data_IF_692838925741
#
_entry.id   IF_692838925741
#
_cell.length_a   1.000
_cell.length_b   1.000
_cell.length_c   1.000
_cell.angle_alpha   90.00
_cell.angle_beta   90.00
_cell.angle_gamma   90.00
#
_symmetry.space_group_name_H-M   'P 1'
#
loop_
_entity.id
_entity.type
_entity.pdbx_description
1 polymer ?
#
# COMPACT_ATOMS: atom_id res chain seq x y z
N UNK A 1 -0.44 8.12 4.48
CA UNK A 1 0.14 7.42 3.37
C UNK A 1 -1.58 5.98 3.67
N UNK A 2 -1.17 5.20 2.37
CA UNK A 2 -2.84 4.25 3.02
C UNK A 2 -2.16 3.19 1.85
N UNK A 3 -2.33 1.86 1.88
CA UNK A 3 -2.66 1.03 1.47
C UNK A 3 -3.65 0.25 1.00
N UNK A 4 -4.14 0.39 -0.46
CA UNK A 4 -5.41 -0.71 -0.78
C UNK A 4 -5.09 -1.85 -1.64
N UNK A 5 -5.38 -2.68 -1.03
CA UNK A 5 -5.31 -4.12 -1.22
C UNK A 5 -6.70 -4.79 -2.13
N UNK A 6 -6.38 -5.12 -3.45
CA UNK A 6 -6.87 -5.30 -4.13
C UNK A 6 -6.88 -6.68 -4.91
N UNK A 7 -7.58 -7.77 -5.29
CA UNK A 7 -7.00 -8.85 -6.26
C UNK A 7 -7.29 -8.50 -7.92
N UNK A 8 -8.45 -7.22 -8.10
CA UNK A 8 -8.05 -6.57 -9.52
C UNK A 8 -6.81 -6.07 -9.91
N UNK A 9 -6.21 -5.62 -8.75
CA UNK A 9 -4.78 -4.78 -9.06
C UNK A 9 -3.36 -5.53 -9.71
N UNK A 10 -2.61 -5.87 -10.71
CA UNK A 10 -2.67 -6.48 -11.51
C UNK A 10 -0.73 -5.91 -11.55
N UNK A 11 -0.95 -4.58 -11.64
CA UNK A 11 0.37 -3.80 -11.34
C UNK A 11 0.45 -2.76 -10.35
N UNK A 12 1.41 -2.60 -9.51
CA UNK A 12 1.87 -1.71 -8.76
C UNK A 12 1.31 -0.14 -8.91
N UNK A 13 0.75 0.30 -8.34
CA UNK A 13 0.26 1.78 -8.65
C UNK A 13 0.26 2.98 -7.71
N UNK A 14 0.63 3.86 -7.52
CA UNK A 14 0.26 5.35 -6.64
C UNK A 14 -0.58 6.21 -7.23
N UNK A 15 -1.43 6.04 -6.16
CA UNK A 15 -2.21 7.75 -6.65
C UNK A 15 -2.03 8.74 -5.48
N UNK A 16 -2.18 10.02 -6.01
CA UNK A 16 -1.95 10.83 -4.98
C UNK A 16 -3.38 11.89 -4.71
N UNK A 17 -3.90 12.02 -4.33
CA UNK A 17 -5.40 12.58 -4.30
C UNK A 17 -5.17 13.45 -2.22
N UNK A 18 -5.95 14.72 -2.65
CA UNK A 18 -5.97 15.63 -2.05
C UNK A 18 -4.86 15.82 -0.43
N UNK A 19 -3.86 15.35 -0.72
CA UNK A 19 -2.06 15.06 0.07
C UNK A 19 -1.98 13.64 0.97
N UNK A 20 -3.62 12.91 0.43
CA UNK A 20 -3.21 11.08 0.51
C UNK A 20 -2.57 10.57 -0.21
N UNK A 21 -1.56 9.71 0.04
CA UNK A 21 -0.55 8.89 -0.58
C UNK A 21 -1.25 7.37 -0.72
N UNK A 22 -1.77 6.93 -1.79
CA UNK A 22 -2.38 5.62 -1.61
C UNK A 22 -1.71 4.64 -2.51
N UNK A 23 -0.67 3.60 -2.32
CA UNK A 23 -0.15 2.66 -2.73
C UNK A 23 -1.95 1.67 -3.16
N UNK A 24 -1.57 1.00 -4.43
CA UNK A 24 -2.14 0.07 -4.69
C UNK A 24 -1.61 -0.86 -4.85
N UNK A 25 -2.00 -2.26 -4.46
CA UNK A 25 -1.09 -4.06 -4.36
C UNK A 25 -2.42 -4.52 -4.60
N UNK A 26 -1.61 -6.01 -4.91
CA UNK A 26 -2.70 -7.49 -4.87
C UNK A 26 -1.90 -8.07 -4.17
N UNK A 27 -1.63 -9.28 -3.42
CA UNK A 27 -0.93 -9.90 -2.13
C UNK A 27 -0.18 -11.16 -3.40
N UNK A 28 -0.95 -11.23 -4.45
CA UNK A 28 -0.12 -12.25 -5.51
C UNK A 28 1.67 -11.62 -6.15
N UNK A 29 1.31 -10.14 -5.83
CA UNK A 29 2.96 -9.36 -6.41
C UNK A 29 3.66 -10.22 -5.36
N UNK A 30 4.92 -9.96 -6.12
CA UNK A 30 6.30 -10.12 -4.94
C UNK A 30 6.38 -8.83 -3.86
N UNK A 31 7.35 -9.73 -3.47
CA UNK A 31 8.00 -8.74 -2.68
C UNK A 31 8.72 -7.58 -3.23
N UNK A 32 9.76 -8.24 -4.30
CA UNK A 32 10.79 -7.65 -5.24
C UNK A 32 9.93 -6.48 -6.13
N UNK A 33 8.79 -6.88 -6.32
CA UNK A 33 7.85 -6.07 -7.63
C UNK A 33 7.47 -5.21 -6.76
N UNK A 34 7.07 -5.04 -5.54
CA UNK A 34 6.53 -4.24 -4.98
C UNK A 34 7.51 -3.16 -4.16
N UNK A 35 8.54 -3.31 -3.99
CA UNK A 35 9.82 -2.72 -3.21
C UNK A 35 10.54 -2.20 -4.30
N UNK A 36 10.40 -2.57 -5.41
CA UNK A 36 11.40 -2.00 -6.74
C UNK A 36 10.26 -0.57 -7.11
N UNK A 37 8.91 -0.82 -7.26
CA UNK A 37 8.33 0.33 -7.19
C UNK A 37 7.97 1.23 -6.50
N UNK A 38 8.16 0.93 -4.76
CA UNK A 38 8.12 1.83 -3.89
C UNK A 38 9.26 2.81 -4.14
N UNK A 39 10.39 2.13 -4.49
CA UNK A 39 11.91 2.85 -4.31
C UNK A 39 11.79 3.84 -5.71
N UNK A 40 11.31 3.68 -6.71
CA UNK A 40 11.48 4.35 -8.07
C UNK A 40 9.96 5.27 -7.54
N UNK A 41 8.65 4.81 -7.26
CA UNK A 41 7.58 6.33 -7.69
C UNK A 41 7.41 6.98 -6.42
N UNK A 42 7.85 6.83 -5.27
CA UNK A 42 7.83 7.08 -3.44
C UNK A 42 8.87 8.56 -3.26
N UNK A 43 8.40 9.80 -2.70
CA UNK A 43 9.11 10.43 -2.54
C UNK A 43 10.11 10.30 -0.93
N UNK A 44 11.20 10.58 -0.46
CA UNK A 44 11.78 10.42 0.62
C UNK A 44 10.61 10.81 1.70
N UNK A 45 10.50 9.92 2.75
CA UNK A 45 9.46 9.59 3.89
C UNK A 45 8.52 9.12 3.38
N UNK A 46 7.50 9.03 2.33
CA UNK A 46 6.68 8.63 1.69
C UNK A 46 7.35 6.87 1.51
N UNK A 47 8.09 6.62 1.18
CA UNK A 47 8.82 5.18 1.26
C UNK A 47 8.86 4.51 2.41
N UNK A 48 9.63 5.20 4.08
CA UNK A 48 9.96 4.12 5.49
C UNK A 48 7.71 4.50 5.89
N UNK A 49 7.03 5.37 5.19
CA UNK A 49 5.85 4.90 5.98
C UNK A 49 4.94 3.70 4.89
N UNK A 50 5.33 3.46 4.02
CA UNK A 50 4.86 2.67 2.94
C UNK A 50 5.33 0.81 3.44
N UNK A 51 7.03 0.88 3.88
CA UNK A 51 7.62 0.04 4.00
C UNK A 51 7.12 -0.17 5.56
N UNK A 52 6.86 0.93 6.76
CA UNK A 52 6.22 0.60 7.78
C UNK A 52 4.94 -0.30 7.85
N UNK A 53 4.07 0.00 6.72
CA UNK A 53 2.82 -0.65 6.53
C UNK A 53 2.67 -1.72 6.08
N UNK A 54 3.26 -1.72 5.17
CA UNK A 54 3.86 -3.38 3.84
C UNK A 54 4.67 -4.58 4.46
N UNK A 55 5.67 -4.19 4.96
CA UNK A 55 7.22 -4.82 5.55
C UNK A 55 7.33 -5.04 6.72
N UNK A 56 6.56 -4.25 7.75
CA UNK A 56 7.21 -4.50 9.39
C UNK A 56 5.97 -4.53 10.05
N UNK A 57 6.33 -6.38 10.17
CA UNK A 57 5.35 -6.80 11.01
C UNK A 57 5.52 -6.68 12.89
N UNK A 58 6.44 -5.52 13.00
CA UNK A 58 6.19 -5.07 14.24
C UNK A 58 5.25 -3.85 14.66
N UNK A 59 4.97 -2.79 13.22
CA UNK A 59 3.93 -1.85 13.45
C UNK A 59 2.47 -2.38 13.39
N UNK A 60 1.76 -1.90 14.21
CA UNK A 60 0.23 -2.09 14.47
C UNK A 60 -0.22 -1.11 13.32
N UNK A 61 -1.04 -1.96 12.60
CA UNK A 61 -2.04 -1.76 11.76
C UNK A 61 -3.20 -2.26 11.70
N UNK A 62 -4.20 -1.09 10.97
CA UNK A 62 -5.71 -1.60 11.14
C UNK A 62 -6.22 -1.76 9.21
N UNK A 63 -7.06 -2.90 9.46
CA UNK A 63 -7.30 -3.66 8.29
C UNK A 63 -9.04 -2.98 8.23
N UNK A 64 -9.40 -2.45 7.11
CA UNK A 64 -10.51 -1.28 6.92
C UNK A 64 -11.03 -1.76 5.84
N UNK A 65 -12.22 -2.92 5.10
CA UNK A 65 -13.06 -3.45 4.64
C UNK A 65 -13.35 -2.34 3.73
N UNK A 66 -13.59 -2.43 2.12
CA UNK A 66 -14.06 -1.63 1.44
C UNK A 66 -15.72 -2.19 1.04
N UNK A 67 -16.91 -1.70 1.55
CA UNK A 67 -18.35 -2.42 1.46
C UNK A 67 -18.79 -2.57 0.74
N UNK A 68 -19.20 -3.73 -0.21
CA UNK A 68 -19.73 -3.97 -1.43
C UNK A 68 -18.15 -4.78 -2.69
N UNK A 69 -17.21 -4.97 -1.94
CA UNK A 69 -15.80 -5.47 -2.94
C UNK A 69 -15.45 -6.73 -1.90
N UNK A 70 -14.27 -7.24 -2.06
CA UNK A 70 -13.06 -8.08 -1.72
C UNK A 70 -11.93 -7.69 -0.99
N UNK A 71 -12.29 -6.04 -1.42
CA UNK A 71 -10.92 -4.75 -1.26
C UNK A 71 -10.83 -4.45 -0.02
N UNK A 72 -9.52 -4.18 0.89
CA UNK A 72 -9.68 -3.46 1.80
C UNK A 72 -8.13 -2.48 2.26
N UNK A 73 -8.35 -1.72 2.76
CA UNK A 73 -7.18 -0.53 2.83
C UNK A 73 -6.59 -1.22 4.07
N UNK A 74 -5.17 -0.72 4.31
CA UNK A 74 -4.58 -0.67 5.38
C UNK A 74 -3.59 0.53 5.67
N UNK A 75 -4.24 0.62 6.72
CA UNK A 75 -3.92 2.21 7.87
C UNK A 75 -2.78 1.91 8.76
N UNK A 76 -1.93 3.17 8.90
CA UNK A 76 -1.31 3.20 10.33
C UNK A 76 -2.10 3.84 11.05
N UNK A 77 -1.86 3.05 11.79
CA UNK A 77 -2.59 3.65 13.42
C UNK A 77 -2.02 4.71 14.22
#
# INVERSE_FOLDING_TARGET
MRIRVSESTVIPSLTREAGMVILNINTDLSFENIEEFIGDQFLPGERDAAFSLWADDESKRTFTPIAGTTDFYIDAR
#
